data_IF_389439041440
#
_entry.id   IF_389439041440
#
_cell.length_a   1.000
_cell.length_b   1.000
_cell.length_c   1.000
_cell.angle_alpha   90.00
_cell.angle_beta   90.00
_cell.angle_gamma   90.00
#
_symmetry.space_group_name_H-M   'P 1'
#
loop_
_entity.id
_entity.type
_entity.pdbx_description
1 polymer ?
#
# COMPACT_ATOMS: atom_id res chain seq x y z
N UNK A 1 -16.45 34.27 -13.13
CA UNK A 1 -15.80 33.10 -13.80
C UNK A 1 -15.36 32.43 -13.08
N UNK A 2 -15.72 31.06 -12.22
CA UNK A 2 -14.87 30.16 -11.56
C UNK A 2 -14.01 28.95 -12.15
N UNK A 3 -12.96 28.85 -11.92
CA UNK A 3 -11.83 28.25 -12.83
C UNK A 3 -11.10 27.35 -11.66
N UNK A 4 -10.91 26.16 -12.56
CA UNK A 4 -9.90 25.25 -11.30
C UNK A 4 -9.12 24.74 -12.50
N UNK A 5 -7.70 25.17 -12.39
CA UNK A 5 -6.29 24.77 -12.87
C UNK A 5 -6.55 25.48 -14.48
N UNK A 6 -7.45 26.28 -14.46
CA UNK A 6 -7.53 27.63 -15.42
C UNK A 6 -8.65 26.52 -16.91
N UNK A 7 -9.60 25.66 -16.40
CA UNK A 7 -10.49 25.50 -16.82
C UNK A 7 -11.77 26.03 -16.47
N UNK A 8 -12.64 26.51 -17.13
CA UNK A 8 -14.03 26.85 -16.70
C UNK A 8 -14.64 25.61 -15.80
N UNK A 9 -15.35 25.80 -14.83
CA UNK A 9 -16.08 24.66 -14.33
C UNK A 9 -17.14 24.22 -14.83
N UNK A 10 -17.45 24.95 -15.63
CA UNK A 10 -19.11 24.76 -16.79
C UNK A 10 -19.02 23.70 -17.81
N UNK A 11 -17.98 23.33 -18.14
CA UNK A 11 -17.07 22.76 -19.14
C UNK A 11 -16.13 21.82 -18.83
N UNK A 12 -15.99 21.40 -17.15
CA UNK A 12 -15.02 20.29 -17.24
C UNK A 12 -16.02 19.26 -17.02
N UNK A 13 -15.69 17.92 -18.64
CA UNK A 13 -15.61 16.57 -18.38
C UNK A 13 -15.12 15.90 -16.97
N UNK A 14 -15.99 15.36 -16.05
CA UNK A 14 -15.51 14.54 -14.84
C UNK A 14 -15.05 13.30 -15.75
N UNK A 15 -13.75 13.25 -15.46
CA UNK A 15 -13.70 12.03 -16.09
C UNK A 15 -14.05 10.73 -15.09
N UNK A 16 -14.51 9.82 -16.31
CA UNK A 16 -14.77 8.20 -15.34
C UNK A 16 -13.42 7.80 -14.20
N UNK A 17 -13.46 8.55 -12.81
CA UNK A 17 -12.89 8.59 -11.93
C UNK A 17 -12.79 7.06 -11.23
N UNK A 18 -13.75 5.85 -11.74
CA UNK A 18 -13.73 4.51 -11.28
C UNK A 18 -12.70 3.78 -11.98
N UNK A 19 -11.87 2.99 -11.38
CA UNK A 19 -11.00 1.92 -12.30
C UNK A 19 -11.83 1.07 -12.61
N UNK A 20 -11.98 0.07 -13.49
CA UNK A 20 -12.56 -1.04 -13.61
C UNK A 20 -12.21 -2.10 -12.91
N UNK A 21 -11.21 -1.90 -12.23
CA UNK A 21 -10.68 -2.71 -11.05
C UNK A 21 -11.90 -3.04 -9.90
N UNK A 22 -12.03 -1.94 -9.62
CA UNK A 22 -13.25 -1.34 -8.27
C UNK A 22 -14.74 -2.16 -8.98
N UNK A 23 -14.96 -2.43 -10.12
CA UNK A 23 -16.16 -3.10 -10.06
C UNK A 23 -16.13 -4.51 -10.60
N UNK A 24 -14.72 -4.84 -11.06
CA UNK A 24 -14.94 -6.10 -11.63
C UNK A 24 -14.13 -7.07 -10.51
N UNK A 25 -13.38 -6.66 -9.64
CA UNK A 25 -12.62 -7.42 -8.46
C UNK A 25 -13.87 -7.45 -7.03
N UNK A 26 -14.48 -8.43 -7.12
CA UNK A 26 -15.80 -8.31 -5.80
C UNK A 26 -15.33 -9.64 -4.86
N UNK A 27 -14.15 -10.45 -4.81
CA UNK A 27 -14.16 -11.49 -4.13
C UNK A 27 -14.71 -11.17 -3.02
N UNK A 28 -14.39 -10.17 -2.00
CA UNK A 28 -14.88 -10.23 -0.61
C UNK A 28 -16.08 -9.57 -0.33
N UNK A 29 -16.59 -9.31 -1.26
CA UNK A 29 -18.00 -8.07 -1.67
C UNK A 29 -18.50 -8.87 -0.44
N UNK A 30 -18.68 -10.12 -0.32
CA UNK A 30 -19.45 -11.25 0.87
C UNK A 30 -18.10 -11.25 2.40
N UNK A 31 -17.61 -10.50 2.62
CA UNK A 31 -16.35 -10.66 3.77
C UNK A 31 -15.27 -11.29 3.31
N UNK A 32 -14.23 -10.92 4.08
CA UNK A 32 -12.52 -11.34 3.93
C UNK A 32 -12.52 -12.85 4.19
N UNK A 33 -13.78 -13.53 5.22
CA UNK A 33 -13.22 -14.88 5.80
C UNK A 33 -12.24 -14.93 6.46
N UNK A 34 -11.51 -13.88 7.37
CA UNK A 34 -10.70 -13.89 8.11
C UNK A 34 -11.27 -14.05 9.16
N UNK A 35 -11.28 -15.27 10.30
CA UNK A 35 -11.28 -15.23 12.03
C UNK A 35 -10.51 -14.96 12.49
N UNK A 36 -10.35 -14.87 13.37
CA UNK A 36 -9.59 -13.90 14.62
C UNK A 36 -10.39 -13.88 15.90
N UNK A 37 -9.92 -15.31 16.57
CA UNK A 37 -10.93 -15.59 17.54
C UNK A 37 -9.76 -15.75 18.96
N UNK A 38 -8.53 -16.50 18.59
CA UNK A 38 -7.34 -16.36 19.77
C UNK A 38 -5.81 -15.78 18.84
N UNK A 39 -5.50 -14.50 18.88
CA UNK A 39 -4.57 -13.61 18.46
C UNK A 39 -3.44 -14.03 19.58
N UNK A 40 -2.11 -14.19 19.10
CA UNK A 40 -1.06 -14.37 19.61
C UNK A 40 -0.44 -12.54 19.67
N UNK A 41 0.45 -12.32 20.45
CA UNK A 41 1.30 -11.12 20.42
C UNK A 41 2.08 -11.14 19.09
N UNK A 42 2.69 -12.01 18.94
CA UNK A 42 3.56 -11.91 17.95
C UNK A 42 2.79 -11.42 16.86
N UNK A 43 1.59 -12.36 16.18
CA UNK A 43 0.32 -11.79 15.44
C UNK A 43 0.10 -10.46 15.23
N UNK A 44 -0.40 -9.71 16.75
CA UNK A 44 -0.77 -8.70 16.76
C UNK A 44 0.56 -7.69 16.51
N UNK A 45 1.54 -8.35 16.46
CA UNK A 45 3.00 -7.03 16.45
C UNK A 45 2.81 -7.18 14.31
N UNK A 46 2.66 -8.89 14.03
CA UNK A 46 2.48 -8.92 12.71
C UNK A 46 1.62 -7.86 11.64
N UNK A 47 0.51 -8.32 12.52
CA UNK A 47 -0.98 -7.00 11.62
C UNK A 47 -0.60 -5.84 11.57
N UNK A 48 -0.30 -5.46 12.78
CA UNK A 48 0.61 -3.87 13.08
C UNK A 48 1.41 -3.46 12.17
N UNK A 49 2.69 -4.10 11.58
CA UNK A 49 3.70 -3.78 10.91
C UNK A 49 2.93 -3.96 9.70
N UNK A 50 1.65 -4.85 8.94
CA UNK A 50 1.28 -5.13 8.15
C UNK A 50 0.30 -3.61 7.83
N UNK A 51 -0.31 -3.41 8.63
CA UNK A 51 -1.07 -1.95 8.71
C UNK A 51 -0.13 -1.00 8.17
N UNK A 52 1.51 -0.70 8.71
CA UNK A 52 2.25 -0.11 8.38
C UNK A 52 2.69 0.40 6.77
N UNK A 53 3.10 -0.97 6.66
CA UNK A 53 3.78 -1.56 5.07
C UNK A 53 2.04 -1.45 3.77
N UNK A 54 1.17 -1.47 4.55
CA UNK A 54 -0.45 -1.58 4.03
C UNK A 54 -0.71 0.11 3.55
N UNK A 55 -0.43 0.76 4.65
CA UNK A 55 -0.69 2.18 4.53
C UNK A 55 0.31 2.73 3.57
N UNK A 56 1.75 2.83 3.72
CA UNK A 56 2.82 3.20 3.07
C UNK A 56 2.60 2.78 1.72
N UNK A 57 2.76 2.00 1.50
CA UNK A 57 2.20 1.29 -0.13
C UNK A 57 0.82 2.14 -0.95
N UNK A 58 -0.10 2.34 -0.23
CA UNK A 58 -1.17 3.08 -0.19
C UNK A 58 -1.15 4.33 -0.94
N UNK A 59 0.25 4.71 -0.40
CA UNK A 59 0.46 6.26 -0.84
C UNK A 59 1.65 6.41 -1.55
N UNK A 60 2.26 5.52 -1.81
CA UNK A 60 3.54 5.44 -2.27
C UNK A 60 4.41 4.58 -3.69
N UNK A 61 3.36 3.43 -3.47
CA UNK A 61 3.62 2.45 -4.56
C UNK A 61 2.79 2.92 -6.03
N UNK A 62 3.86 3.19 -6.85
CA UNK A 62 2.66 3.70 -8.37
C UNK A 62 1.80 2.80 -8.91
N UNK A 63 1.88 1.79 -8.47
CA UNK A 63 0.81 1.02 -8.91
C UNK A 63 -0.36 0.83 -8.21
N UNK A 64 -0.54 1.09 -7.20
CA UNK A 64 -1.45 0.85 -5.74
C UNK A 64 -1.98 2.47 -6.24
N UNK A 65 -0.92 3.60 -6.27
CA UNK A 65 -1.80 5.15 -6.34
C UNK A 65 -2.49 5.53 -7.79
N UNK A 66 -2.12 4.55 -8.60
CA UNK A 66 -2.63 4.63 -9.99
C UNK A 66 -4.42 3.94 -10.51
N UNK A 67 -4.59 3.09 -9.48
CA UNK A 67 -5.93 2.72 -9.22
C UNK A 67 -5.94 1.27 -9.69
N UNK A 68 -4.71 0.58 -9.64
CA UNK A 68 -4.31 -0.93 -10.56
C UNK A 68 -5.02 -2.03 -9.88
N UNK A 69 -5.29 -1.99 -8.63
CA UNK A 69 -5.68 -2.73 -7.59
C UNK A 69 -6.56 -2.10 -6.88
N UNK A 70 -7.59 -3.27 -6.51
CA UNK A 70 -8.67 -2.85 -5.51
C UNK A 70 -7.91 -3.20 -3.92
N UNK A 71 -6.95 -2.18 -3.38
CA UNK A 71 -5.94 -1.88 -2.37
C UNK A 71 -6.80 -1.96 -1.16
N UNK A 72 -7.91 -1.96 -1.11
CA UNK A 72 -8.65 -2.61 0.78
C UNK A 72 -8.84 -4.11 0.51
N UNK A 73 -9.02 -4.86 -0.92
CA UNK A 73 -9.38 -5.93 -1.11
C UNK A 73 -7.56 -7.08 -0.85
N UNK A 74 -6.82 -6.28 -1.00
CA UNK A 74 -5.27 -6.77 -1.33
C UNK A 74 -5.21 -6.77 0.36
N UNK A 75 -5.28 -6.08 1.13
CA UNK A 75 -5.43 -6.41 2.36
C UNK A 75 -5.56 -7.47 2.92
N UNK A 76 -6.94 -7.99 2.79
CA UNK A 76 -7.40 -9.34 3.09
C UNK A 76 -6.69 -10.92 1.95
N UNK A 77 -5.98 -10.31 1.21
CA UNK A 77 -5.32 -11.45 0.54
C UNK A 77 -4.01 -11.79 1.08
N UNK A 78 -3.32 -10.57 1.46
CA UNK A 78 -2.09 -10.84 1.97
C UNK A 78 -2.22 -11.34 3.67
N UNK A 79 -3.30 -10.88 4.31
CA UNK A 79 -3.67 -11.36 5.75
C UNK A 79 -3.65 -12.59 6.05
N UNK A 80 -3.85 -13.78 5.00
CA UNK A 80 -4.08 -15.20 5.68
C UNK A 80 -2.46 -15.97 5.87
N UNK A 81 -1.54 -15.23 4.57
CA UNK A 81 -0.18 -15.67 5.07
C UNK A 81 0.41 -15.25 6.42
N UNK A 82 0.21 -13.90 6.37
CA UNK A 82 0.73 -13.36 7.64
C UNK A 82 0.60 -13.48 8.76
N UNK A 83 -1.14 -13.99 9.18
CA UNK A 83 -1.50 -14.75 10.49
C UNK A 83 -0.69 -16.33 10.52
N UNK A 84 -0.62 -17.06 9.64
CA UNK A 84 0.42 -18.49 9.75
C UNK A 84 1.29 -17.96 9.61
N UNK A 85 1.82 -16.97 9.94
CA UNK A 85 3.85 -17.17 10.12
C UNK A 85 4.01 -17.59 11.22
N UNK A 86 4.95 -18.35 11.14
CA UNK A 86 5.14 -18.90 12.81
C UNK A 86 6.51 -17.79 13.56
N UNK A 87 7.26 -17.10 12.68
CA UNK A 87 8.46 -16.00 13.00
C UNK A 87 8.71 -14.97 11.96
N UNK A 88 9.53 -13.98 12.42
CA UNK A 88 9.94 -12.36 11.68
C UNK A 88 9.87 -13.02 9.97
N UNK A 89 11.07 -14.05 9.93
CA UNK A 89 11.35 -15.14 8.83
C UNK A 89 10.59 -14.83 7.62
N UNK A 90 9.78 -16.04 8.09
CA UNK A 90 8.15 -15.93 7.55
C UNK A 90 7.18 -14.98 6.86
N UNK A 91 6.72 -13.66 7.62
CA UNK A 91 6.23 -12.99 7.52
C UNK A 91 6.73 -11.86 6.65
N UNK A 92 8.18 -11.86 6.72
CA UNK A 92 9.07 -11.07 6.04
C UNK A 92 9.41 -11.68 4.22
N UNK A 93 8.86 -12.81 4.23
CA UNK A 93 8.77 -13.65 2.67
C UNK A 93 7.58 -13.56 2.24
N UNK A 94 6.65 -13.01 2.83
CA UNK A 94 5.16 -12.94 2.97
C UNK A 94 5.21 -11.46 2.63
N UNK A 95 5.69 -10.78 2.99
CA UNK A 95 5.68 -9.23 2.96
C UNK A 95 6.44 -9.04 1.01
N UNK A 96 7.77 -9.54 1.30
CA UNK A 96 8.51 -9.37 -0.33
C UNK A 96 7.95 -10.35 -1.35
N UNK A 97 7.04 -10.93 -1.28
CA UNK A 97 5.80 -11.78 -2.46
C UNK A 97 5.01 -10.97 -2.61
N UNK A 98 4.50 -10.41 -1.50
CA UNK A 98 3.13 -9.31 -1.95
C UNK A 98 3.66 -8.10 -2.30
N UNK A 99 4.89 -7.47 -2.32
CA UNK A 99 5.21 -6.15 -2.79
C UNK A 99 5.76 -6.10 -4.02
N UNK A 100 6.55 -7.52 -4.36
CA UNK A 100 7.18 -7.70 -5.94
C UNK A 100 5.38 -7.81 -6.75
N UNK A 101 4.62 -8.46 -6.17
CA UNK A 101 3.26 -9.12 -7.21
C UNK A 101 2.68 -7.53 -7.67
N UNK A 102 3.23 -6.21 -6.83
CA UNK A 102 2.23 -5.23 -7.15
C UNK A 102 3.13 -4.58 -8.30
N UNK A 103 4.08 -5.05 -8.87
CA UNK A 103 5.05 -4.74 -9.88
C UNK A 103 5.92 -3.48 -9.18
N UNK A 104 6.80 -3.15 -10.79
CA UNK A 104 7.97 -2.39 -10.60
C UNK A 104 7.79 -0.97 -10.15
N UNK A 105 8.63 -0.59 -9.19
CA UNK A 105 8.69 0.97 -8.76
C UNK A 105 9.69 1.55 -9.50
N UNK A 106 9.31 2.01 -10.53
CA UNK A 106 10.32 2.87 -12.00
C UNK A 106 11.75 3.48 -11.20
N UNK A 107 12.84 3.30 -11.58
CA UNK A 107 14.22 4.62 -10.87
C UNK A 107 13.19 5.55 -11.14
N UNK A 108 13.34 6.69 -10.04
CA UNK A 108 13.24 7.88 -9.89
C UNK A 108 14.54 8.31 -11.26
N UNK A 109 13.96 9.26 -11.52
CA UNK A 109 14.74 9.40 -13.21
C UNK A 109 15.64 10.79 -12.49
N UNK A 110 16.25 12.04 -12.86
CA UNK A 110 16.57 13.08 -12.29
C UNK A 110 15.64 13.28 -11.05
N UNK A 111 15.68 13.12 -9.67
CA UNK A 111 14.58 13.23 -8.93
C UNK A 111 14.76 14.72 -8.10
N UNK A 112 13.49 15.28 -8.34
CA UNK A 112 13.83 16.47 -8.12
C UNK A 112 13.76 16.62 -6.73
N UNK A 113 14.66 17.48 -6.14
CA UNK A 113 15.86 18.01 -5.49
C UNK A 113 14.28 19.02 -5.17
N UNK A 114 13.85 17.85 -3.81
CA UNK A 114 13.14 18.26 -2.83
C UNK A 114 13.66 19.73 -1.65
N UNK A 115 13.08 20.72 -2.00
CA UNK A 115 13.47 22.38 -0.98
C UNK A 115 13.62 21.78 0.09
N UNK A 116 14.57 22.45 0.93
CA UNK A 116 14.31 22.47 2.42
C UNK A 116 13.55 22.74 2.51
N UNK A 117 12.79 23.98 2.23
CA UNK A 117 11.04 24.12 2.77
C UNK A 117 10.38 23.27 2.39
N UNK A 118 10.42 22.35 1.50
CA UNK A 118 9.51 21.78 0.85
C UNK A 118 8.87 20.92 2.20
N UNK A 119 7.81 20.98 2.67
CA UNK A 119 6.72 19.55 3.85
C UNK A 119 7.16 18.63 3.37
N UNK A 120 7.81 17.52 3.66
CA UNK A 120 8.21 16.04 3.37
C UNK A 120 7.16 15.57 4.43
N UNK A 121 5.85 15.48 3.17
CA UNK A 121 4.26 14.76 4.01
C UNK A 121 4.44 13.29 4.66
N UNK A 122 5.62 12.82 4.76
CA UNK A 122 6.26 12.11 5.80
C UNK A 122 7.55 11.31 6.55
N UNK A 123 7.44 10.97 8.20
CA UNK A 123 8.81 10.48 8.86
C UNK A 123 8.53 8.84 7.97
N UNK A 124 9.39 8.34 7.55
CA UNK A 124 9.73 7.29 7.26
C UNK A 124 10.52 6.22 7.90
N UNK A 125 10.92 7.02 8.99
CA UNK A 125 11.98 6.41 10.14
C UNK A 125 11.32 4.94 10.90
N UNK A 126 10.03 4.96 10.77
CA UNK A 126 9.47 3.55 11.29
C UNK A 126 10.14 2.11 10.50
N UNK A 127 10.45 2.48 9.10
CA UNK A 127 10.75 1.19 7.88
C UNK A 127 12.12 1.10 8.48
N UNK A 128 13.01 1.87 9.03
CA UNK A 128 14.07 1.46 10.05
C UNK A 128 14.22 0.91 11.08
N UNK A 129 13.25 1.78 11.72
CA UNK A 129 12.94 1.18 13.40
C UNK A 129 12.12 -0.51 13.49
N UNK A 130 11.36 -0.65 12.76
CA UNK A 130 10.59 -1.63 12.49
C UNK A 130 11.38 -3.29 12.68
N UNK A 131 11.41 -4.22 13.21
CA UNK A 131 11.81 -5.56 12.98
C UNK A 131 11.35 -6.32 11.60
N UNK A 132 11.80 -5.53 11.00
CA UNK A 132 11.63 -6.36 9.25
C UNK A 132 12.92 -6.60 8.40
N UNK A 133 13.39 -7.46 7.73
CA UNK A 133 14.68 -7.70 6.92
C UNK A 133 14.62 -6.68 6.03
N UNK A 134 16.09 -6.16 6.07
CA UNK A 134 16.54 -5.20 5.10
C UNK A 134 16.25 -5.42 3.31
N UNK A 135 15.88 -6.68 3.11
CA UNK A 135 15.27 -6.98 1.72
C UNK A 135 13.20 -6.56 1.60
N UNK A 136 13.14 -6.57 2.87
CA UNK A 136 11.87 -5.55 3.06
C UNK A 136 12.04 -4.23 3.24
N UNK A 137 12.75 -3.96 3.60
CA UNK A 137 12.99 -2.43 4.15
C UNK A 137 13.03 -1.78 2.32
N UNK A 138 14.28 -2.33 1.94
CA UNK A 138 14.71 -2.11 0.32
C UNK A 138 13.33 -2.52 -0.60
N UNK A 139 12.46 -3.32 -0.55
CA UNK A 139 11.53 -3.28 -1.35
C UNK A 139 10.59 -2.46 -1.11
N UNK A 140 10.54 -1.55 -0.57
CA UNK A 140 9.50 -0.44 -0.13
C UNK A 140 9.98 1.11 0.01
N UNK A 141 11.12 0.76 -0.32
CA UNK A 141 12.16 1.75 -1.16
C UNK A 141 12.40 2.26 -2.71
#
# INVERSE_FOLDING_TARGET
MVEIDGKDINNFEIPNLRPEIFESDTIFDKGSKIILSQITEQQIKNLAITAKIWSFLKYYHPEVNAGKFNWDYELFRVLPEILKAKNDKQRDQSFLKWIKNLGTVPTCGPCVEVSPDSFSIGNFDWIEQENISNEVKTALK
#
